data_IF_321675769591
#
_entry.id   IF_321675769591
#
_cell.length_a   1.000
_cell.length_b   1.000
_cell.length_c   1.000
_cell.angle_alpha   90.00
_cell.angle_beta   90.00
_cell.angle_gamma   90.00
#
_symmetry.space_group_name_H-M   'P 1'
#
loop_
_entity.id
_entity.type
_entity.pdbx_description
1 polymer ?
#
# COMPACT_ATOMS: atom_id res chain seq x y z
N UNK A 1 0.67 18.33 30.67
CA UNK A 1 0.74 19.18 29.78
C UNK A 1 1.18 17.96 28.85
N UNK A 2 0.89 19.08 27.47
CA UNK A 2 1.27 18.26 26.19
C UNK A 2 2.23 19.52 25.32
N UNK A 3 2.36 18.60 24.13
CA UNK A 3 3.66 19.96 23.57
C UNK A 3 3.68 19.26 21.96
N UNK A 4 3.20 20.50 21.24
CA UNK A 4 2.80 20.13 19.95
C UNK A 4 4.21 20.68 19.23
N UNK A 5 4.61 19.92 18.09
CA UNK A 5 6.01 20.41 17.30
C UNK A 5 6.17 19.87 16.01
N UNK A 6 6.50 21.01 15.04
CA UNK A 6 6.75 20.47 13.70
C UNK A 6 8.45 20.33 13.13
N UNK A 7 8.48 19.46 12.64
CA UNK A 7 10.06 19.05 12.02
C UNK A 7 9.84 19.10 10.51
N UNK A 8 11.11 19.49 9.77
CA UNK A 8 10.94 19.58 8.03
C UNK A 8 12.60 18.56 8.19
N UNK A 9 12.69 17.69 7.31
CA UNK A 9 13.32 17.15 6.95
C UNK A 9 13.28 17.13 5.32
N UNK A 10 14.67 17.63 4.52
CA UNK A 10 14.42 17.11 3.30
C UNK A 10 14.40 15.19 2.92
N UNK A 11 14.22 15.23 1.82
CA UNK A 11 14.14 13.93 1.37
C UNK A 11 14.52 13.61 -0.01
N UNK A 12 15.11 12.94 -0.02
CA UNK A 12 15.51 12.32 -1.69
C UNK A 12 14.65 11.75 -2.68
N UNK A 13 14.64 11.23 -3.67
CA UNK A 13 14.44 10.55 -4.98
C UNK A 13 13.73 8.85 -4.12
N UNK A 14 13.06 8.39 -3.71
CA UNK A 14 12.82 6.63 -3.56
C UNK A 14 13.02 5.90 -4.12
N UNK A 15 13.64 6.34 -5.54
CA UNK A 15 13.55 5.58 -6.44
C UNK A 15 14.77 5.84 -7.74
N UNK A 16 16.17 6.55 -7.03
CA UNK A 16 16.74 6.97 -7.69
C UNK A 16 17.04 6.15 -9.58
N UNK A 17 16.85 4.93 -9.58
CA UNK A 17 16.97 4.25 -10.87
C UNK A 17 15.58 3.52 -11.46
N UNK A 18 14.27 4.59 -11.18
CA UNK A 18 13.15 4.09 -11.34
C UNK A 18 12.25 2.91 -10.45
N UNK A 19 10.81 3.23 -10.52
CA UNK A 19 10.01 2.43 -9.70
C UNK A 19 10.68 1.18 -9.88
N UNK A 20 11.51 0.30 -9.09
CA UNK A 20 11.60 -1.21 -9.00
C UNK A 20 10.39 -1.95 -7.68
N UNK A 21 9.98 -2.58 -8.14
CA UNK A 21 8.72 -3.56 -7.61
C UNK A 21 9.83 -4.50 -6.20
N UNK A 22 9.25 -4.51 -5.38
CA UNK A 22 9.62 -4.68 -4.30
C UNK A 22 8.88 -6.18 -3.58
N UNK A 23 9.68 -7.12 -3.29
CA UNK A 23 9.40 -8.32 -2.62
C UNK A 23 8.75 -8.24 -1.34
N UNK A 24 7.18 -8.76 -0.73
CA UNK A 24 6.20 -8.95 -0.06
C UNK A 24 6.20 -10.25 0.83
N UNK A 25 6.39 -9.89 2.38
CA UNK A 25 6.25 -11.05 2.54
C UNK A 25 4.57 -10.83 3.66
N UNK A 26 3.85 -11.85 3.18
CA UNK A 26 2.69 -12.00 4.32
C UNK A 26 2.79 -12.42 5.31
N UNK A 27 2.45 -11.61 6.67
CA UNK A 27 3.16 -12.07 7.86
C UNK A 27 1.77 -12.67 8.55
N UNK A 28 1.86 -14.03 9.02
CA UNK A 28 0.60 -14.50 9.72
C UNK A 28 0.79 -14.68 11.17
N UNK A 29 1.84 -14.09 11.76
CA UNK A 29 1.85 -14.94 12.92
C UNK A 29 1.56 -13.25 14.02
N UNK A 30 2.25 -11.96 13.41
CA UNK A 30 2.04 -10.77 13.72
C UNK A 30 0.93 -10.41 13.31
N UNK A 31 0.04 -9.17 14.33
CA UNK A 31 -0.80 -8.81 13.83
C UNK A 31 -0.41 -6.77 14.12
N UNK A 32 -0.93 -6.14 13.13
CA UNK A 32 -0.41 -4.90 12.73
C UNK A 32 -1.44 -3.66 13.93
N UNK A 33 -2.71 -4.38 13.90
CA UNK A 33 -4.55 -4.11 14.74
C UNK A 33 -5.26 -5.17 14.95
N UNK A 34 -6.13 -4.37 15.67
CA UNK A 34 -7.56 -4.96 15.94
C UNK A 34 -8.71 -4.37 15.74
N UNK A 35 -10.05 -4.80 15.79
CA UNK A 35 -10.66 -3.20 16.04
C UNK A 35 -10.95 -3.30 17.37
N UNK A 36 -10.93 -1.86 17.38
CA UNK A 36 -11.06 -1.46 18.67
C UNK A 36 -10.04 -1.11 19.31
N UNK A 37 -8.70 -1.31 18.74
CA UNK A 37 -7.56 -1.09 18.91
C UNK A 37 -7.23 0.87 18.30
N UNK A 38 -5.74 1.15 17.99
CA UNK A 38 -5.67 1.82 17.36
C UNK A 38 -5.09 1.97 16.07
N UNK A 39 -5.24 0.81 15.16
CA UNK A 39 -5.23 0.63 13.90
C UNK A 39 -5.27 1.94 12.75
N UNK A 40 -6.77 2.71 13.07
CA UNK A 40 -7.01 3.58 12.39
C UNK A 40 -6.36 4.57 12.69
N UNK A 41 -5.12 5.30 13.36
CA UNK A 41 -4.52 6.36 13.72
C UNK A 41 -3.59 6.52 13.75
N UNK A 42 -2.37 7.16 13.64
CA UNK A 42 -1.24 7.44 13.13
C UNK A 42 -0.53 7.66 14.07
N UNK A 43 -0.79 6.51 15.35
CA UNK A 43 -0.03 6.10 16.52
C UNK A 43 1.18 5.88 16.34
N UNK A 44 2.23 6.40 17.39
CA UNK A 44 3.72 5.73 17.43
C UNK A 44 3.77 4.36 17.87
N UNK A 45 2.81 3.92 19.00
CA UNK A 45 2.72 2.81 19.42
C UNK A 45 2.41 1.74 18.02
N UNK A 46 1.55 2.04 17.20
CA UNK A 46 1.08 0.98 15.65
C UNK A 46 2.63 0.53 15.05
N UNK A 47 3.63 1.37 15.26
CA UNK A 47 4.64 1.15 14.73
C UNK A 47 5.63 0.88 15.40
N UNK A 48 5.92 0.66 16.64
CA UNK A 48 6.78 0.14 17.34
C UNK A 48 6.53 -1.22 17.67
N UNK A 49 4.92 -1.55 17.40
CA UNK A 49 4.44 -2.85 17.57
C UNK A 49 5.33 -3.32 16.04
N UNK A 50 5.11 -2.72 15.25
CA UNK A 50 5.44 -3.59 13.86
C UNK A 50 6.89 -4.33 13.54
N UNK A 51 7.68 -3.79 14.23
CA UNK A 51 9.08 -3.70 13.84
C UNK A 51 9.59 -5.19 13.55
N UNK A 52 9.05 -6.06 14.46
CA UNK A 52 9.22 -7.56 14.41
C UNK A 52 9.00 -8.50 13.39
N UNK A 53 7.70 -7.67 12.91
CA UNK A 53 7.40 -8.43 11.65
C UNK A 53 8.34 -7.91 10.54
N UNK A 54 8.93 -6.52 10.36
CA UNK A 54 9.66 -6.02 9.77
C UNK A 54 10.99 -6.80 9.42
N UNK A 55 11.40 -7.09 10.30
CA UNK A 55 12.83 -8.00 10.91
C UNK A 55 13.01 -9.20 10.58
N UNK A 56 11.54 -9.60 10.83
CA UNK A 56 11.05 -11.30 10.20
C UNK A 56 11.20 -11.02 8.66
N UNK A 57 10.90 -9.94 7.57
CA UNK A 57 10.43 -10.13 6.16
C UNK A 57 12.37 -9.97 5.78
N UNK A 58 13.09 -9.03 6.95
CA UNK A 58 14.51 -8.51 6.25
C UNK A 58 15.07 -9.86 6.06
N UNK A 59 15.19 -10.52 7.16
CA UNK A 59 16.06 -11.96 7.54
C UNK A 59 15.48 -12.54 5.98
N UNK A 60 14.38 -13.10 5.94
CA UNK A 60 14.05 -13.45 4.57
C UNK A 60 14.28 -13.32 3.22
N UNK A 61 14.79 -11.86 3.22
CA UNK A 61 14.98 -10.77 1.46
C UNK A 61 13.90 -10.35 0.99
N UNK A 62 12.80 -10.27 2.28
CA UNK A 62 11.48 -9.35 1.91
C UNK A 62 11.67 -7.99 2.09
N UNK A 63 11.03 -7.31 1.64
CA UNK A 63 11.30 -5.23 1.79
C UNK A 63 10.68 -4.78 2.96
N UNK A 64 9.04 -5.79 2.83
CA UNK A 64 8.30 -5.26 3.46
C UNK A 64 6.81 -6.25 3.83
N UNK A 65 6.30 -5.99 4.99
CA UNK A 65 5.17 -7.22 5.31
C UNK A 65 4.14 -7.14 4.47
N UNK A 66 3.27 -7.98 4.28
CA UNK A 66 1.61 -7.43 4.07
C UNK A 66 0.51 -8.01 5.19
N UNK A 67 0.06 -7.04 5.86
CA UNK A 67 -0.77 -7.15 7.00
C UNK A 67 -1.90 -8.02 6.73
N UNK A 68 -2.30 -9.06 7.86
CA UNK A 68 -3.51 -9.61 7.78
C UNK A 68 -4.49 -9.21 9.28
N UNK A 69 -5.40 -9.43 8.95
CA UNK A 69 -6.47 -8.56 9.81
C UNK A 69 -5.94 -9.55 11.12
N UNK A 70 -6.79 -8.77 12.42
CA UNK A 70 -6.14 -9.40 13.46
C UNK A 70 -6.86 -10.30 13.90
N UNK A 71 -8.54 -10.18 13.62
CA UNK A 71 -9.12 -11.19 14.06
C UNK A 71 -9.27 -12.91 13.32
N UNK A 72 -9.11 -12.84 12.31
CA UNK A 72 -9.45 -13.84 11.43
C UNK A 72 -7.62 -14.51 10.99
N UNK A 73 -7.00 -13.39 10.67
CA UNK A 73 -5.72 -13.51 10.14
C UNK A 73 -5.82 -13.99 8.76
N UNK A 74 -6.62 -13.87 7.84
CA UNK A 74 -7.19 -13.57 6.36
C UNK A 74 -7.17 -12.79 5.20
N UNK A 75 -7.77 -11.34 6.10
CA UNK A 75 -7.78 -10.79 5.26
C UNK A 75 -7.08 -9.63 4.77
N UNK A 76 -6.72 -9.43 3.37
CA UNK A 76 -5.14 -8.38 3.40
C UNK A 76 -5.50 -7.03 4.22
N UNK A 77 -4.81 -6.45 4.67
CA UNK A 77 -5.26 -4.85 5.29
C UNK A 77 -4.26 -3.54 4.50
N UNK A 78 -2.98 -3.36 4.61
CA UNK A 78 -1.75 -3.21 4.87
C UNK A 78 -0.54 -3.45 4.27
N UNK A 79 0.78 -2.42 3.80
CA UNK A 79 1.52 -3.75 3.39
C UNK A 79 2.92 -2.10 3.94
N UNK A 80 3.38 -2.95 5.01
CA UNK A 80 4.51 -1.93 5.84
C UNK A 80 3.78 -0.87 6.68
N UNK A 81 3.96 0.68 5.85
CA UNK A 81 3.42 2.19 6.69
C UNK A 81 2.40 2.06 5.35
N UNK A 82 2.49 1.53 4.58
CA UNK A 82 1.40 2.06 3.23
C UNK A 82 0.00 1.00 3.21
N UNK A 83 -0.70 1.57 2.64
CA UNK A 83 -2.40 0.92 2.31
C UNK A 83 -1.81 0.28 0.76
N UNK A 84 -2.56 -0.59 1.04
CA UNK A 84 -2.09 -1.52 -0.67
C UNK A 84 -3.31 -1.91 -1.56
N UNK A 85 -2.75 -1.45 -2.66
CA UNK A 85 -4.23 -2.15 -3.77
C UNK A 85 -3.93 -3.45 -4.26
N UNK A 86 -4.94 -4.05 -5.20
CA UNK A 86 -4.51 -5.31 -6.10
C UNK A 86 -5.24 -4.93 -7.32
N UNK A 87 -4.68 -4.83 -8.66
CA UNK A 87 -5.38 -5.41 -9.70
C UNK A 87 -6.01 -6.74 -9.89
N UNK A 88 -7.30 -7.27 -10.07
CA UNK A 88 -7.18 -8.53 -10.39
C UNK A 88 -8.40 -8.25 -10.76
N UNK A 89 -8.38 -9.07 -12.48
CA UNK A 89 -9.17 -9.00 -13.71
C UNK A 89 -10.03 -7.77 -13.78
N UNK A 90 -9.16 -6.73 -14.01
CA UNK A 90 -9.74 -5.66 -14.39
C UNK A 90 -10.13 -4.36 -13.17
N UNK A 91 -10.20 -4.93 -12.34
CA UNK A 91 -10.81 -4.26 -11.24
C UNK A 91 -9.92 -4.35 -10.35
N UNK A 92 -10.21 -3.30 -9.26
CA UNK A 92 -9.30 -2.65 -7.98
C UNK A 92 -9.60 -3.24 -6.90
N UNK A 93 -9.08 -3.59 -5.86
CA UNK A 93 -9.47 -3.95 -4.59
C UNK A 93 -8.52 -3.27 -3.30
N UNK A 94 -8.94 -2.82 -2.42
CA UNK A 94 -8.44 -2.50 -1.43
C UNK A 94 -9.15 -2.71 0.03
N UNK A 95 -8.30 -2.56 0.91
CA UNK A 95 -9.19 -2.72 2.34
C UNK A 95 -9.88 -1.92 3.11
N UNK A 96 -11.60 -2.10 3.29
CA UNK A 96 -11.87 -1.08 3.89
C UNK A 96 -11.86 -0.40 4.79
N UNK A 97 -12.12 0.44 4.92
CA UNK A 97 -11.48 1.63 6.36
C UNK A 97 -12.48 1.06 8.00
N UNK A 98 -12.76 -0.07 8.13
CA UNK A 98 -13.68 -0.74 8.90
C UNK A 98 -12.81 -0.68 10.68
N UNK A 99 -11.87 0.39 10.95
CA UNK A 99 -11.31 0.80 12.37
C UNK A 99 -10.10 -0.03 12.39
N UNK A 100 -9.48 -0.72 11.45
CA UNK A 100 -8.35 -1.42 11.54
C UNK A 100 -7.05 -0.65 10.59
N UNK A 101 -7.77 -0.39 9.13
CA UNK A 101 -6.69 -0.08 8.07
C UNK A 101 -7.08 1.82 8.59
N UNK A 102 -5.21 2.34 8.20
CA UNK A 102 -5.76 3.89 8.42
C UNK A 102 -6.19 4.46 7.41
N UNK A 103 -6.56 5.52 7.40
CA UNK A 103 -7.18 6.00 6.07
C UNK A 103 -6.08 6.98 5.45
N UNK A 104 -5.56 6.23 4.43
CA UNK A 104 -4.27 6.97 3.74
C UNK A 104 -4.20 8.27 3.24
N UNK A 105 -4.02 9.35 3.06
CA UNK A 105 -4.81 10.46 1.86
C UNK A 105 -3.94 9.67 0.53
N UNK A 106 -3.08 9.63 0.37
CA UNK A 106 -2.37 9.12 -1.02
C UNK A 106 -3.29 7.78 -1.34
N UNK A 107 -3.67 7.10 -0.61
CA UNK A 107 -4.65 5.88 -1.10
C UNK A 107 -6.04 6.69 -1.90
N UNK A 108 -6.98 7.04 -0.68
CA UNK A 108 -8.00 7.81 -0.79
C UNK A 108 -7.95 8.97 -2.23
N UNK A 109 -6.37 9.61 -2.76
CA UNK A 109 -6.16 9.98 -4.06
C UNK A 109 -6.27 9.55 -5.23
N UNK A 110 -5.62 8.15 -5.11
CA UNK A 110 -5.82 6.55 -5.92
C UNK A 110 -7.09 6.25 -6.70
N UNK A 111 -7.73 6.55 -5.35
CA UNK A 111 -9.08 5.98 -5.87
C UNK A 111 -10.01 6.78 -6.32
N UNK A 112 -10.06 8.38 -6.13
CA UNK A 112 -9.82 9.48 -6.60
C UNK A 112 -10.07 8.93 -8.35
N UNK A 113 -8.63 9.07 -8.10
CA UNK A 113 -7.99 9.23 -9.69
C UNK A 113 -9.00 8.01 -10.63
N UNK A 114 -8.52 6.32 -10.00
CA UNK A 114 -9.29 5.28 -10.39
C UNK A 114 -10.57 5.62 -10.83
N UNK A 115 -11.41 5.48 -10.06
CA UNK A 115 -13.02 6.09 -10.00
C UNK A 115 -13.36 7.18 -11.39
N UNK A 116 -12.26 8.43 -11.38
CA UNK A 116 -12.42 9.24 -12.30
C UNK A 116 -12.05 8.49 -14.06
N UNK A 117 -11.02 7.59 -13.58
CA UNK A 117 -10.76 7.03 -14.92
C UNK A 117 -11.82 5.93 -15.90
N UNK A 118 -13.02 5.57 -14.71
CA UNK A 118 -13.97 4.92 -14.90
C UNK A 118 -13.52 3.07 -14.43
N UNK A 119 -12.65 3.17 -13.20
CA UNK A 119 -12.25 1.95 -12.91
C UNK A 119 -13.09 1.45 -11.95
N UNK A 120 -13.59 0.83 -11.71
CA UNK A 120 -14.30 -0.38 -10.26
C UNK A 120 -13.59 -0.83 -9.67
N UNK A 121 -13.15 0.18 -8.19
CA UNK A 121 -12.94 0.26 -7.34
C UNK A 121 -13.70 -0.34 -5.80
N UNK A 122 -13.18 -1.54 -5.52
CA UNK A 122 -13.71 -2.45 -4.42
C UNK A 122 -13.45 -2.22 -3.16
N UNK A 123 -13.73 -1.63 -2.54
CA UNK A 123 -13.34 -1.34 -1.05
C UNK A 123 -13.83 -2.23 0.42
N UNK A 124 -13.43 -3.43 0.03
CA UNK A 124 -13.61 -4.79 0.51
C UNK A 124 -12.26 -5.31 1.25
N UNK A 125 -13.27 -6.50 1.60
CA UNK A 125 -11.99 -7.68 2.36
C UNK A 125 -11.98 -8.61 1.04
N UNK A 126 -10.81 -8.43 1.12
CA UNK A 126 -9.80 -9.59 0.48
C UNK A 126 -9.20 -10.72 0.62
N UNK A 127 -9.47 -11.60 1.40
CA UNK A 127 -8.74 -13.12 1.67
C UNK A 127 -7.14 -13.24 0.74
N UNK A 128 -6.58 -13.96 1.40
CA UNK A 128 -5.07 -14.16 1.37
C UNK A 128 -4.81 -15.49 0.30
N UNK A 129 -5.94 -15.94 0.46
CA UNK A 129 -6.30 -17.36 -0.51
C UNK A 129 -6.54 -17.16 -1.44
N UNK A 130 -7.79 -15.91 -1.80
CA UNK A 130 -8.28 -15.54 -3.12
C UNK A 130 -7.21 -14.74 -3.61
N UNK A 131 -6.02 -13.90 -3.14
CA UNK A 131 -5.61 -13.52 -3.68
C UNK A 131 -4.27 -14.13 -4.18
N UNK A 132 -3.27 -15.45 -3.46
CA UNK A 132 -2.88 -16.27 -3.51
C UNK A 132 -3.44 -17.23 -4.86
N UNK A 133 -4.20 -17.34 -5.02
CA UNK A 133 -5.26 -17.97 -6.01
C UNK A 133 -5.34 -17.09 -7.27
N UNK A 134 -5.41 -15.80 -7.14
CA UNK A 134 -5.38 -14.82 -8.00
C UNK A 134 -3.77 -14.69 -8.96
N UNK A 135 -3.06 -14.83 -8.19
CA UNK A 135 -1.77 -14.93 -8.30
C UNK A 135 -1.35 -15.72 -9.23
N UNK A 136 -1.84 -17.34 -8.91
CA UNK A 136 -1.38 -18.33 -9.38
C UNK A 136 -2.27 -18.29 -10.86
N UNK A 137 -3.58 -18.43 -10.80
CA UNK A 137 -4.05 -18.39 -12.49
C UNK A 137 -4.25 -16.83 -13.04
N UNK A 138 -3.28 -16.09 -13.01
CA UNK A 138 -2.99 -14.69 -13.67
C UNK A 138 -4.01 -14.00 -13.90
N UNK A 139 -4.86 -13.96 -12.93
CA UNK A 139 -5.74 -12.57 -12.55
C UNK A 139 -5.29 -11.70 -11.85
N UNK A 140 -4.07 -12.01 -10.91
CA UNK A 140 -3.71 -11.05 -10.20
C UNK A 140 -2.74 -10.11 -11.42
N UNK A 141 -3.23 -9.16 -11.88
CA UNK A 141 -2.58 -8.21 -12.66
C UNK A 141 -0.94 -7.14 -12.26
N UNK A 142 -1.55 -6.62 -11.31
CA UNK A 142 -0.77 -5.62 -10.80
C UNK A 142 -1.01 -5.81 -8.97
N UNK A 143 0.53 -5.31 -8.22
CA UNK A 143 -0.21 -5.05 -6.96
C UNK A 143 0.91 -3.74 -6.50
N UNK A 144 0.15 -2.89 -5.88
CA UNK A 144 1.00 -1.77 -5.40
C UNK A 144 0.89 -1.10 -3.91
N UNK A 145 1.46 -0.96 -3.32
CA UNK A 145 1.01 0.19 -1.86
C UNK A 145 1.62 1.65 -2.47
N UNK A 146 0.53 2.16 -1.61
CA UNK A 146 0.14 4.03 -1.75
C UNK A 146 0.70 4.12 -0.18
N UNK A 147 1.19 5.73 -0.48
CA UNK A 147 1.71 6.24 0.57
C UNK A 147 2.29 7.65 0.21
N UNK A 148 2.77 8.40 1.47
CA UNK A 148 3.08 9.86 1.47
C UNK A 148 4.98 9.39 1.02
N UNK A 149 5.65 8.88 1.39
CA UNK A 149 6.69 8.53 1.44
C UNK A 149 7.28 8.36 0.10
N UNK A 150 6.65 6.97 -0.22
CA UNK A 150 7.13 7.08 -1.92
C UNK A 150 6.25 6.72 -2.86
N UNK A 151 4.74 7.63 -2.29
CA UNK A 151 4.03 8.14 -3.62
C UNK A 151 3.22 7.04 -3.91
N UNK A 152 3.63 5.71 -4.51
CA UNK A 152 3.32 4.46 -4.92
C UNK A 152 4.46 3.32 -4.84
N UNK A 153 4.46 2.56 -4.66
CA UNK A 153 5.64 1.34 -4.40
C UNK A 153 5.24 -0.04 -5.05
N UNK A 154 5.53 -0.15 -6.12
CA UNK A 154 4.99 -1.40 -7.02
C UNK A 154 5.57 -3.03 -6.46
N UNK A 155 4.67 -3.96 -6.73
CA UNK A 155 5.00 -5.08 -5.73
C UNK A 155 5.16 -6.56 -7.25
N UNK A 156 6.35 -6.85 -6.55
CA UNK A 156 6.79 -7.83 -7.82
C UNK A 156 6.55 -9.02 -7.60
N UNK A 157 6.75 -9.61 -6.36
CA UNK A 157 6.57 -10.78 -5.49
C UNK A 157 5.79 -11.08 -4.18
N UNK A 158 4.63 -11.52 -3.72
CA UNK A 158 4.18 -12.17 -2.55
C UNK A 158 4.41 -13.47 -2.34
N UNK A 159 4.62 -13.49 -1.09
CA UNK A 159 5.29 -14.70 -0.36
C UNK A 159 3.93 -15.07 0.83
N UNK A 160 3.39 -16.33 0.78
CA UNK A 160 2.68 -16.32 1.71
C UNK A 160 3.03 -17.62 2.26
N UNK A 161 3.89 -18.04 3.92
CA UNK A 161 3.97 -19.09 3.78
C UNK A 161 5.59 -19.73 3.26
N UNK A 162 5.18 -20.82 2.32
CA UNK A 162 5.95 -21.57 1.50
C UNK A 162 5.25 -21.53 -0.24
N UNK A 163 4.13 -20.59 -0.07
CA UNK A 163 3.93 -19.75 -1.34
C UNK A 163 4.55 -18.87 -2.02
N UNK A 164 4.71 -19.03 -3.45
CA UNK A 164 5.59 -17.54 -3.81
C UNK A 164 4.56 -17.29 -5.11
N UNK A 165 4.18 -16.27 -5.38
CA UNK A 165 3.07 -15.27 -6.59
C UNK A 165 4.27 -14.77 -6.57
N UNK A 166 4.94 -14.33 -8.27
CA UNK A 166 5.35 -13.63 -9.25
C UNK A 166 4.40 -12.40 -9.78
N UNK A 167 4.02 -11.50 -9.25
CA UNK A 167 3.58 -10.60 -9.91
C UNK A 167 3.93 -9.85 -11.17
N UNK A 168 3.32 -9.54 -12.51
CA UNK A 168 3.62 -8.78 -13.25
C UNK A 168 5.21 -9.04 -13.91
N UNK A 169 5.79 -10.36 -13.35
CA UNK A 169 7.05 -10.50 -14.10
C UNK A 169 8.02 -9.90 -12.92
N UNK A 170 7.46 -9.47 -12.43
CA UNK A 170 8.58 -8.75 -11.36
C UNK A 170 8.84 -6.91 -12.44
N UNK A 171 7.93 -6.69 -12.80
CA UNK A 171 7.92 -5.85 -13.59
C UNK A 171 6.78 -4.92 -12.68
N UNK A 172 6.75 -3.39 -13.50
CA UNK A 172 6.03 -2.38 -12.48
C UNK A 172 4.36 -2.14 -13.81
N UNK A 173 3.82 -2.35 -13.33
CA UNK A 173 2.46 -2.41 -14.50
C UNK A 173 2.32 -1.05 -14.58
N UNK A 174 1.27 -0.64 -15.62
CA UNK A 174 0.80 0.50 -16.40
C UNK A 174 -0.05 1.16 -15.96
N UNK A 175 -1.31 -0.03 -15.10
CA UNK A 175 -2.12 1.43 -14.35
C UNK A 175 -1.28 1.76 -13.03
N UNK A 176 0.08 1.18 -12.32
CA UNK A 176 0.94 1.61 -11.48
C UNK A 176 1.47 2.44 -11.94
N UNK A 177 1.96 2.70 -13.14
CA UNK A 177 3.17 3.76 -13.66
C UNK A 177 2.46 5.01 -13.85
N UNK A 178 1.27 5.08 -14.61
CA UNK A 178 0.22 5.86 -14.59
C UNK A 178 0.03 6.63 -13.22
N UNK A 179 -0.54 6.28 -12.57
CA UNK A 179 -0.93 6.55 -11.34
C UNK A 179 0.02 7.41 -10.57
N UNK A 180 0.99 7.10 -10.24
CA UNK A 180 2.13 7.34 -9.89
C UNK A 180 2.89 8.70 -10.74
N UNK A 181 2.74 8.51 -12.42
CA UNK A 181 3.04 9.71 -12.56
C UNK A 181 2.22 11.20 -13.02
N UNK A 182 1.05 10.65 -12.22
CA UNK A 182 -0.29 11.31 -12.54
C UNK A 182 -0.20 11.87 -11.22
N UNK A 183 -0.41 11.65 -9.98
CA UNK A 183 -0.32 12.04 -8.72
C UNK A 183 0.90 12.67 -8.43
N UNK A 184 2.42 13.02 -8.89
CA UNK A 184 3.70 13.35 -8.41
C UNK A 184 3.52 14.27 -9.99
N UNK A 185 3.15 14.37 -11.11
CA UNK A 185 2.84 15.45 -11.94
C UNK A 185 1.94 16.30 -11.23
N UNK A 186 0.63 16.24 -10.29
CA UNK A 186 -0.18 17.34 -9.52
C UNK A 186 0.93 17.67 -8.68
N UNK A 187 0.99 16.86 -8.20
CA UNK A 187 2.55 17.22 -6.78
C UNK A 187 3.42 18.03 -7.13
N UNK A 188 4.13 18.10 -8.24
CA UNK A 188 5.13 19.04 -8.85
C UNK A 188 4.10 20.21 -9.79
N UNK A 189 3.17 20.80 -9.98
CA UNK A 189 2.40 21.46 -11.03
C UNK A 189 2.83 21.06 -12.03
N UNK A 190 3.14 20.16 -12.48
CA UNK A 190 3.77 19.27 -13.97
C UNK A 190 2.12 19.39 -14.55
N UNK A 191 1.36 18.79 -13.80
CA UNK A 191 0.00 18.47 -14.44
C UNK A 191 -1.09 19.82 -13.98
N UNK A 192 -2.32 19.57 -14.11
CA UNK A 192 -3.30 20.78 -13.74
C UNK A 192 -3.91 19.93 -12.58
N UNK A 193 -4.15 20.63 -11.49
CA UNK A 193 -4.61 19.62 -10.16
C UNK A 193 -5.96 20.11 -10.63
N UNK A 194 -6.99 19.33 -11.21
CA UNK A 194 -8.51 19.78 -11.32
C UNK A 194 -9.32 19.30 -10.22
N UNK A 195 -8.48 19.17 -8.67
CA UNK A 195 -9.18 18.00 -7.85
C UNK A 195 -9.24 19.34 -6.76
N UNK A 196 -8.16 19.94 -6.60
CA UNK A 196 -7.88 20.92 -5.28
C UNK A 196 -6.76 20.50 -4.32
N UNK A 197 -6.26 19.60 -4.71
CA UNK A 197 -5.62 19.02 -3.59
C UNK A 197 -4.03 19.74 -3.10
N UNK A 198 -3.97 20.64 -4.51
CA UNK A 198 -2.09 21.45 -3.96
C UNK A 198 -2.60 22.75 -3.26
N UNK A 199 -1.77 23.41 -2.49
CA UNK A 199 -2.35 24.71 -2.07
C UNK A 199 -0.54 24.96 -2.11
N UNK A 200 -0.76 26.63 -2.67
CA UNK A 200 0.98 27.33 -2.69
C UNK A 200 0.94 27.87 -1.12
N UNK A 201 2.44 27.38 -0.62
CA UNK A 201 3.23 27.28 0.29
C UNK A 201 3.57 29.13 0.23
N UNK A 202 2.97 30.00 1.38
CA UNK A 202 3.76 31.12 1.57
C UNK A 202 4.47 31.57 2.66
#
# INVERSE_FOLDING_TARGET
>A
AYKFMIICCPVGAYYAAGLNPVKILVEDELVRAVKGGTGFTKCGGNYAGSILGQVKAEKLGYAQVLWLDGEHRKYVEEVGTMNIMFKIAGEIYTAPIEGTVLPGVTRDSMIHLLRDWGYKVNETRLSVDDLMKAGHDGTLEEVFGTGTAAVISPVGELRYKDDVVTVNNFEIGELTQKLYDTLTGIQWGRIPDKYGWTVEVK
#
